data_IF_607486519781
#
_entry.id   IF_607486519781
#
_cell.length_a   1.000
_cell.length_b   1.000
_cell.length_c   1.000
_cell.angle_alpha   90.00
_cell.angle_beta   90.00
_cell.angle_gamma   90.00
#
_symmetry.space_group_name_H-M   'P 1'
#
loop_
_entity.id
_entity.type
_entity.pdbx_description
1 polymer ?
#
# COMPACT_ATOMS: atom_id res chain seq x y z
N UNK A 1 7.12 -3.23 19.08
CA UNK A 1 6.24 -3.80 17.94
C UNK A 1 6.72 -2.52 16.77
N UNK A 2 6.63 -3.09 15.67
CA UNK A 2 7.39 -2.54 14.29
C UNK A 2 6.03 -2.19 13.26
N UNK A 3 6.12 -0.44 12.89
CA UNK A 3 5.05 -0.91 11.54
C UNK A 3 5.75 -0.45 10.45
N UNK A 4 5.65 -1.04 9.40
CA UNK A 4 6.72 -0.38 7.77
C UNK A 4 5.21 -0.05 6.74
N UNK A 5 5.62 1.45 6.70
CA UNK A 5 4.46 1.97 5.81
C UNK A 5 4.74 1.21 4.13
N UNK A 6 4.00 1.30 3.03
CA UNK A 6 4.42 1.50 1.87
C UNK A 6 3.37 2.73 1.35
N UNK A 7 3.59 3.60 0.87
CA UNK A 7 2.99 4.33 -0.06
C UNK A 7 2.33 4.48 -1.52
N UNK A 8 1.47 5.08 -1.49
CA UNK A 8 0.51 5.40 -2.95
C UNK A 8 1.40 5.21 -4.07
N UNK A 9 0.93 5.63 -5.30
CA UNK A 9 1.57 5.72 -6.71
C UNK A 9 1.48 6.92 -6.42
N UNK A 10 3.34 7.70 -6.89
CA UNK A 10 3.62 8.92 -7.04
C UNK A 10 3.68 9.25 -5.50
N UNK A 11 3.53 8.79 -4.43
CA UNK A 11 3.99 8.96 -3.20
C UNK A 11 5.50 8.93 -2.70
N UNK A 12 5.81 9.39 -1.32
CA UNK A 12 6.77 9.17 -0.62
C UNK A 12 6.85 8.79 0.86
N UNK A 13 7.75 8.16 1.68
CA UNK A 13 7.51 8.27 2.79
C UNK A 13 7.27 9.29 3.38
N UNK A 14 7.44 10.16 3.72
CA UNK A 14 7.05 11.43 4.49
C UNK A 14 5.28 11.43 4.18
N UNK A 15 5.42 11.56 3.07
CA UNK A 15 3.72 11.75 2.88
C UNK A 15 2.54 10.51 3.91
N UNK A 16 3.74 9.76 4.80
CA UNK A 16 3.18 9.36 6.46
C UNK A 16 3.38 9.39 7.54
N UNK A 17 4.22 10.96 7.12
CA UNK A 17 4.71 11.28 8.98
C UNK A 17 3.67 11.72 9.58
N UNK A 18 2.53 11.75 9.79
CA UNK A 18 1.24 11.57 10.40
C UNK A 18 1.44 10.33 11.49
N UNK A 19 1.27 9.47 10.98
CA UNK A 19 1.94 8.03 11.99
C UNK A 19 2.90 8.15 12.52
N UNK A 20 4.13 9.12 12.33
CA UNK A 20 5.11 9.10 13.34
C UNK A 20 4.85 10.49 14.22
N UNK A 21 3.97 11.07 14.57
CA UNK A 21 2.91 12.02 15.30
C UNK A 21 2.04 11.65 16.31
N UNK A 22 1.68 10.56 16.14
CA UNK A 22 0.68 10.08 17.01
C UNK A 22 1.00 8.94 17.56
N UNK A 23 0.67 9.19 19.10
CA UNK A 23 1.11 8.07 20.08
C UNK A 23 0.48 6.94 20.14
N UNK A 24 0.74 5.61 19.57
CA UNK A 24 0.55 4.53 19.67
C UNK A 24 0.83 4.05 21.33
N UNK A 25 0.13 2.74 21.59
CA UNK A 25 -0.31 2.37 22.79
C UNK A 25 1.46 1.02 22.67
N UNK A 26 1.09 0.33 21.44
CA UNK A 26 1.83 -0.98 20.64
C UNK A 26 2.52 -0.93 19.60
N UNK A 27 2.98 0.30 19.17
CA UNK A 27 3.89 0.41 18.33
C UNK A 27 4.45 1.36 18.42
N UNK A 28 6.39 1.04 18.26
CA UNK A 28 7.51 1.99 18.93
C UNK A 28 8.29 2.85 17.95
N UNK A 29 7.88 1.82 17.15
CA UNK A 29 9.26 2.04 15.51
C UNK A 29 7.97 2.21 14.48
N UNK A 30 8.15 3.40 13.82
CA UNK A 30 7.39 3.41 12.18
C UNK A 30 8.40 3.84 11.30
N UNK A 31 8.66 3.08 10.17
CA UNK A 31 9.66 3.17 8.96
C UNK A 31 8.44 3.42 7.50
N UNK A 32 8.95 4.67 7.04
CA UNK A 32 7.68 4.54 6.04
C UNK A 32 9.07 4.34 4.53
N UNK A 33 8.79 3.49 3.93
CA UNK A 33 9.52 3.44 2.72
C UNK A 33 9.90 4.52 1.59
N UNK A 34 10.87 4.77 0.91
CA UNK A 34 10.83 5.23 -0.06
C UNK A 34 11.12 4.66 -1.52
N UNK A 35 10.13 4.37 -2.55
CA UNK A 35 10.26 3.61 -3.68
C UNK A 35 11.94 4.41 -4.44
N UNK A 36 13.01 3.47 -4.73
CA UNK A 36 14.11 3.46 -5.17
C UNK A 36 13.45 4.42 -6.81
N UNK A 37 13.65 5.55 -6.97
CA UNK A 37 13.09 6.62 -8.21
C UNK A 37 14.63 7.17 -8.44
N UNK A 38 14.79 7.44 -10.08
CA UNK A 38 16.22 8.38 -10.53
C UNK A 38 15.54 9.48 -10.65
N UNK A 39 15.55 10.36 -9.55
CA UNK A 39 14.62 11.89 -9.46
C UNK A 39 15.67 12.60 -10.03
N UNK A 40 16.89 12.50 -10.70
CA UNK A 40 18.39 13.52 -11.39
C UNK A 40 18.85 12.69 -11.90
N UNK A 41 19.08 13.40 -13.49
CA UNK A 41 19.88 12.83 -14.24
C UNK A 41 21.23 11.89 -13.62
N UNK A 42 22.25 12.73 -12.95
CA UNK A 42 23.06 12.24 -11.94
C UNK A 42 23.12 11.14 -10.83
N UNK A 43 21.59 10.79 -10.34
CA UNK A 43 22.06 9.48 -9.73
C UNK A 43 22.21 8.39 -10.07
N UNK A 44 22.68 7.92 -9.05
CA UNK A 44 23.21 6.11 -9.25
C UNK A 44 21.84 5.29 -8.61
N UNK A 45 20.77 6.07 -8.38
CA UNK A 45 19.66 5.37 -8.00
C UNK A 45 19.08 4.48 -9.73
N UNK A 46 18.85 3.44 -9.39
CA UNK A 46 17.94 2.71 -10.71
C UNK A 46 16.26 2.56 -10.67
N UNK A 47 15.91 3.29 -11.31
CA UNK A 47 14.19 2.83 -11.12
C UNK A 47 14.42 1.13 -11.38
N UNK A 48 13.19 0.69 -10.65
CA UNK A 48 12.50 -0.95 -10.76
C UNK A 48 12.00 -1.00 -12.14
N UNK A 49 12.36 -1.99 -12.66
CA UNK A 49 11.78 -2.82 -14.14
C UNK A 49 10.70 -3.09 -14.33
N UNK A 50 9.95 -4.01 -12.90
CA UNK A 50 8.95 -4.09 -12.94
C UNK A 50 8.46 -4.35 -11.56
N UNK A 51 7.27 -4.88 -11.00
CA UNK A 51 6.61 -4.60 -9.59
C UNK A 51 7.47 -5.92 -8.96
N UNK A 52 7.75 -6.53 -9.19
CA UNK A 52 8.44 -7.94 -8.44
C UNK A 52 9.72 -7.30 -8.45
N UNK A 53 10.79 -6.64 -8.81
CA UNK A 53 11.59 -5.79 -8.20
C UNK A 53 11.56 -4.83 -7.17
N UNK A 54 10.19 -4.19 -7.36
CA UNK A 54 9.94 -3.74 -6.16
C UNK A 54 10.02 -3.97 -5.21
N UNK A 55 8.76 -4.83 -4.99
CA UNK A 55 8.65 -6.29 -4.02
C UNK A 55 9.93 -6.53 -3.22
N UNK A 56 10.89 -6.67 -4.15
CA UNK A 56 12.24 -7.53 -3.73
C UNK A 56 12.74 -5.89 -2.90
N UNK A 57 12.97 -5.47 -3.29
CA UNK A 57 13.82 -4.18 -3.03
C UNK A 57 12.77 -4.02 -1.32
N UNK A 58 11.75 -3.26 -1.76
CA UNK A 58 10.81 -3.26 0.06
C UNK A 58 10.97 -4.47 0.92
N UNK A 59 11.38 -5.73 0.52
CA UNK A 59 11.82 -7.32 1.16
C UNK A 59 13.03 -7.34 2.06
N UNK A 60 13.76 -6.36 1.36
CA UNK A 60 15.04 -6.36 1.30
C UNK A 60 15.39 -5.10 2.57
N UNK A 61 14.48 -4.21 2.67
CA UNK A 61 14.32 -2.95 3.48
C UNK A 61 13.88 -3.51 4.65
N UNK A 62 12.94 -4.35 4.56
CA UNK A 62 11.79 -4.37 5.56
C UNK A 62 13.10 -5.49 7.04
N UNK A 63 13.36 -6.77 5.98
CA UNK A 63 15.02 -7.91 6.54
C UNK A 63 15.70 -6.36 7.17
N UNK A 64 16.03 -5.62 6.83
CA UNK A 64 17.28 -4.81 7.80
C UNK A 64 16.99 -4.35 8.65
N UNK A 65 15.46 -4.13 8.91
CA UNK A 65 14.98 -4.05 10.57
C UNK A 65 15.34 -4.60 11.39
N UNK A 66 15.67 -5.62 11.14
CA UNK A 66 15.77 -6.97 12.64
C UNK A 66 14.34 -7.34 13.13
N UNK A 67 13.49 -7.70 12.16
CA UNK A 67 12.23 -8.35 12.74
C UNK A 67 11.98 -9.73 13.04
N UNK A 68 13.54 -10.45 13.19
CA UNK A 68 13.17 -11.62 13.60
C UNK A 68 12.89 -11.34 15.24
N UNK A 69 13.14 -11.11 15.69
CA UNK A 69 13.18 -10.83 17.16
C UNK A 69 11.64 -10.24 17.67
N UNK A 70 10.99 -9.55 17.34
CA UNK A 70 10.08 -8.16 17.60
C UNK A 70 8.60 -8.81 16.50
N UNK A 71 7.22 -8.75 16.89
CA UNK A 71 6.35 -8.32 16.32
C UNK A 71 6.30 -7.17 15.28
N UNK A 72 5.58 -7.44 14.22
CA UNK A 72 5.56 -5.74 13.26
C UNK A 72 4.43 -6.01 12.22
N UNK A 73 4.10 -5.32 11.76
CA UNK A 73 3.09 -4.97 10.94
C UNK A 73 3.16 -4.14 9.50
N UNK A 74 2.74 -4.56 8.27
CA UNK A 74 2.70 -4.39 7.63
C UNK A 74 1.32 -3.04 7.03
N UNK A 75 1.71 -2.05 6.50
CA UNK A 75 0.80 -1.07 6.20
C UNK A 75 0.96 -0.66 4.53
N UNK A 76 -0.38 -0.56 3.76
CA UNK A 76 0.43 -0.26 2.53
C UNK A 76 -1.11 0.36 1.88
N UNK A 77 -0.98 1.74 1.49
CA UNK A 77 -1.74 2.66 0.57
C UNK A 77 -2.17 2.09 -1.08
N UNK A 78 -3.31 2.31 -1.45
CA UNK A 78 -3.12 1.77 -3.11
C UNK A 78 -2.07 1.18 -3.67
N UNK A 79 -1.34 1.45 -4.64
CA UNK A 79 -0.11 0.77 -4.62
C UNK A 79 0.73 0.23 -3.60
N UNK A 80 0.29 0.46 -2.80
CA UNK A 80 1.16 -0.23 -1.31
C UNK A 80 0.79 -0.87 -0.85
N UNK A 81 -0.19 -1.27 -1.15
CA UNK A 81 -1.14 -2.06 -0.37
C UNK A 81 -0.74 -3.34 -1.23
N UNK A 82 -0.64 -3.55 -2.57
CA UNK A 82 -0.05 -4.87 -3.24
C UNK A 82 1.24 -4.96 -2.18
N UNK A 83 2.07 -4.19 -2.45
CA UNK A 83 3.76 -4.12 -1.90
C UNK A 83 3.16 -4.49 -0.68
N UNK A 84 2.92 -4.30 0.30
CA UNK A 84 2.69 -4.55 1.84
C UNK A 84 2.12 -6.21 1.53
N UNK A 85 1.47 -6.68 0.68
CA UNK A 85 0.78 -7.57 0.38
C UNK A 85 2.03 -8.90 -0.12
N UNK A 86 2.49 -8.59 -0.96
CA UNK A 86 3.47 -9.18 -1.05
C UNK A 86 4.84 -9.54 -0.51
N UNK A 87 4.95 -8.88 0.12
CA UNK A 87 5.77 -8.64 1.27
C UNK A 87 5.56 -9.27 1.73
N UNK A 88 4.61 -9.26 3.02
CA UNK A 88 4.06 -9.90 4.14
C UNK A 88 4.14 -11.53 3.07
N UNK A 89 3.01 -11.84 2.13
CA UNK A 89 3.40 -13.21 1.91
C UNK A 89 4.73 -13.93 1.26
N UNK A 90 5.54 -12.88 1.03
CA UNK A 90 7.40 -13.56 0.94
C UNK A 90 7.95 -14.30 2.31
N UNK A 91 7.29 -13.23 3.45
CA UNK A 91 8.40 -13.01 4.56
C UNK A 91 7.49 -14.39 5.28
N UNK A 92 6.78 -13.96 5.06
CA UNK A 92 5.82 -15.87 5.83
C UNK A 92 6.45 -16.93 5.38
N UNK A 93 6.61 -17.54 4.42
CA UNK A 93 7.50 -18.08 3.46
C UNK A 93 9.14 -18.77 4.24
N UNK A 94 9.08 -17.54 4.94
CA UNK A 94 10.26 -17.85 5.89
C UNK A 94 10.25 -17.83 6.97
N UNK A 95 9.13 -17.95 7.70
CA UNK A 95 8.80 -17.97 8.83
C UNK A 95 8.54 -17.15 9.05
N UNK A 96 8.51 -15.60 8.87
CA UNK A 96 8.96 -14.33 9.48
C UNK A 96 7.13 -13.75 9.28
N UNK A 97 6.07 -13.94 9.93
CA UNK A 97 5.08 -13.55 9.97
C UNK A 97 4.64 -12.01 10.34
N UNK A 98 4.11 -11.10 9.83
CA UNK A 98 3.65 -10.12 10.23
C UNK A 98 2.12 -10.03 10.76
N UNK A 99 2.12 -9.31 11.99
CA UNK A 99 1.24 -9.64 13.06
C UNK A 99 -0.48 -8.93 11.81
N UNK A 100 -0.49 -8.25 10.93
CA UNK A 100 -1.19 -8.27 9.81
C UNK A 100 -0.94 -7.57 9.04
N UNK A 101 -1.65 -7.27 8.00
CA UNK A 101 -1.20 -6.85 6.82
C UNK A 101 -2.15 -5.88 6.30
N UNK A 102 -2.18 -4.29 6.55
CA UNK A 102 -3.06 -3.43 6.80
C UNK A 102 -3.19 -3.20 5.00
N UNK A 103 -4.10 -3.38 4.10
CA UNK A 103 -4.54 -3.12 3.16
C UNK A 103 -5.92 -1.82 3.28
N UNK A 104 -4.76 -0.39 2.32
CA UNK A 104 -5.94 0.79 2.50
C UNK A 104 -5.73 1.36 1.23
N UNK A 105 -7.65 1.44 0.34
CA UNK A 105 -7.92 1.49 -0.68
C UNK A 105 -7.11 1.01 -1.84
N UNK A 106 -7.44 -0.47 -1.49
CA UNK A 106 -6.74 -1.58 -3.00
C UNK A 106 -7.98 -2.68 -2.91
N UNK A 107 -7.78 -3.33 -3.80
CA UNK A 107 -8.51 -4.26 -4.12
C UNK A 107 -8.01 -5.75 -3.63
N UNK A 108 -8.86 -6.86 -3.78
CA UNK A 108 -8.08 -8.24 -3.12
C UNK A 108 -6.76 -8.49 -4.49
N UNK A 109 -5.58 -8.61 -4.08
CA UNK A 109 -4.44 -8.90 -5.07
C UNK A 109 -4.97 -9.78 -5.87
N UNK A 110 -5.93 -11.14 -6.34
CA UNK A 110 -6.09 -12.10 -6.98
C UNK A 110 -6.81 -11.63 -7.47
N UNK A 111 -7.60 -10.20 -7.31
CA UNK A 111 -8.74 -9.81 -8.56
C UNK A 111 -8.20 -8.91 -9.45
N UNK A 112 -6.52 -8.19 -9.47
CA UNK A 112 -6.14 -7.44 -9.91
C UNK A 112 -5.65 -7.91 -11.34
N UNK A 113 -5.87 -9.27 -12.18
CA UNK A 113 -5.83 -9.47 -13.55
C UNK A 113 -7.08 -8.79 -14.02
N UNK A 114 -8.20 -9.50 -13.76
CA UNK A 114 -9.69 -8.52 -13.71
C UNK A 114 -10.15 -7.12 -13.95
N UNK A 115 -9.29 -6.35 -13.34
CA UNK A 115 -9.51 -4.55 -13.61
C UNK A 115 -8.23 -4.23 -14.01
N UNK A 116 -6.83 -5.31 -14.20
CA UNK A 116 -5.95 -4.84 -14.76
C UNK A 116 -5.64 -3.61 -16.36
N UNK A 117 -7.13 -3.92 -17.26
CA UNK A 117 -6.85 -3.21 -18.01
C UNK A 117 -7.40 -1.63 -18.01
N UNK A 118 -8.14 -1.85 -16.68
CA UNK A 118 -8.65 -0.52 -16.47
C UNK A 118 -7.32 0.63 -15.82
N UNK A 119 -6.90 -0.06 -15.37
CA UNK A 119 -5.66 0.45 -14.64
C UNK A 119 -4.37 1.28 -16.09
N UNK A 120 -4.63 0.31 -16.61
CA UNK A 120 -3.96 0.38 -17.89
C UNK A 120 -4.10 1.80 -18.65
N UNK A 121 -5.75 1.82 -18.58
CA UNK A 121 -6.38 2.41 -19.29
C UNK A 121 -6.19 4.13 -18.54
N UNK A 122 -5.56 4.23 -17.37
CA UNK A 122 -5.64 5.36 -15.93
C UNK A 122 -4.56 6.19 -16.76
N UNK A 123 -3.48 6.13 -17.00
CA UNK A 123 -2.44 6.64 -17.65
C UNK A 123 -2.72 7.41 -18.56
N UNK A 124 -3.89 7.18 -19.31
CA UNK A 124 -4.00 7.85 -21.15
C UNK A 124 -4.65 9.32 -20.79
N UNK A 125 -5.73 9.46 -19.59
CA UNK A 125 -6.05 10.59 -19.10
C UNK A 125 -6.00 10.65 -17.32
N UNK A 126 -4.40 11.23 -17.29
CA UNK A 126 -4.04 11.26 -15.74
C UNK A 126 -4.63 12.23 -15.04
N UNK A 127 -5.30 13.12 -15.88
CA UNK A 127 -5.88 14.50 -15.03
C UNK A 127 -7.22 13.84 -14.80
N UNK A 128 -8.30 13.34 -15.45
CA UNK A 128 -9.06 12.78 -14.74
C UNK A 128 -9.06 11.83 -13.96
N UNK A 129 -7.94 10.96 -13.77
CA UNK A 129 -7.72 9.96 -12.88
C UNK A 129 -7.69 10.73 -11.37
N UNK A 130 -6.51 11.53 -11.31
CA UNK A 130 -6.16 12.32 -9.98
C UNK A 130 -7.70 13.30 -9.92
N UNK A 131 -8.20 13.79 -10.29
CA UNK A 131 -9.61 14.09 -10.15
C UNK A 131 -10.66 13.10 -9.67
N UNK A 132 -10.56 12.01 -10.23
CA UNK A 132 -11.47 11.28 -10.02
C UNK A 132 -11.26 10.55 -8.37
N UNK A 133 -9.68 10.49 -7.90
CA UNK A 133 -9.15 9.84 -6.46
C UNK A 133 -9.43 11.13 -5.72
N UNK A 134 -10.14 12.23 -5.83
CA UNK A 134 -10.53 13.42 -4.94
C UNK A 134 -9.05 14.85 -5.20
N UNK A 135 -8.56 14.44 -5.93
CA UNK A 135 -7.66 15.77 -6.40
C UNK A 135 -5.67 15.12 -5.94
N UNK A 136 -5.84 15.94 -5.20
CA UNK A 136 -4.16 15.80 -4.57
C UNK A 136 -4.61 16.76 -3.39
N UNK A 137 -3.94 15.88 -2.08
CA UNK A 137 -4.00 16.67 -1.04
C UNK A 137 -3.57 17.98 -0.76
N UNK A 138 -2.80 18.39 -1.50
CA UNK A 138 -1.61 19.60 -1.51
C UNK A 138 -1.94 20.34 -2.52
N UNK A 139 -2.03 21.96 -2.44
CA UNK A 139 -2.02 22.68 -3.47
C UNK A 139 -0.66 22.79 -4.13
N UNK A 140 -0.59 22.36 -5.46
CA UNK A 140 0.65 21.90 -5.74
C UNK A 140 0.73 23.30 -6.87
N UNK A 141 1.99 23.74 -7.58
CA UNK A 141 2.03 24.85 -8.72
C UNK A 141 2.36 23.75 -9.83
N UNK A 142 2.36 24.21 -11.02
CA UNK A 142 2.24 23.11 -12.12
C UNK A 142 3.59 22.71 -12.16
N UNK A 143 4.75 23.17 -12.32
CA UNK A 143 5.65 21.96 -11.89
C UNK A 143 5.87 20.86 -11.11
N UNK A 144 5.21 21.28 -10.11
CA UNK A 144 5.39 19.94 -8.79
C UNK A 144 3.91 18.78 -9.30
N UNK A 145 2.99 19.61 -9.87
CA UNK A 145 1.95 19.06 -10.19
C UNK A 145 2.71 18.07 -12.03
N UNK A 146 3.21 18.33 -12.57
CA UNK A 146 3.82 17.91 -13.80
C UNK A 146 4.61 16.89 -13.40
N UNK A 147 5.52 17.30 -12.18
CA UNK A 147 6.12 15.95 -11.47
C UNK A 147 5.72 14.90 -10.89
N UNK A 148 4.67 15.18 -10.18
CA UNK A 148 3.80 14.32 -9.76
C UNK A 148 3.30 13.11 -10.44
N UNK A 149 2.49 13.97 -11.47
CA UNK A 149 1.97 13.04 -12.80
C UNK A 149 2.90 12.26 -13.37
N UNK A 150 4.29 12.42 -13.50
CA UNK A 150 5.37 11.68 -14.11
C UNK A 150 5.65 10.40 -13.38
N UNK A 151 5.85 10.93 -12.06
CA UNK A 151 5.57 10.07 -11.21
C UNK A 151 4.68 8.64 -11.10
N UNK A 152 3.07 9.30 -10.70
CA UNK A 152 2.20 8.73 -11.30
C UNK A 152 2.17 7.83 -11.86
N UNK A 153 2.26 8.43 -13.28
CA UNK A 153 1.88 7.48 -14.94
C UNK A 153 3.53 6.33 -14.67
N UNK A 154 4.50 6.69 -14.08
CA UNK A 154 5.85 5.61 -13.98
C UNK A 154 5.24 4.52 -13.46
N UNK A 155 4.54 4.88 -12.16
CA UNK A 155 4.19 3.88 -11.19
C UNK A 155 3.32 3.09 -11.52
N UNK A 156 2.08 3.59 -12.42
CA UNK A 156 1.17 2.82 -12.75
C UNK A 156 1.68 2.03 -13.73
N UNK A 157 2.56 1.98 -14.85
CA UNK A 157 2.78 0.94 -15.90
C UNK A 157 3.97 0.51 -15.20
N UNK A 158 4.42 -0.06 -13.78
CA UNK A 158 5.05 -0.47 -13.54
C UNK A 158 4.23 -1.43 -12.86
N UNK A 159 3.32 -0.80 -12.03
CA UNK A 159 1.83 -2.13 -11.68
C UNK A 159 1.02 -2.68 -12.97
N UNK A 160 0.95 -2.28 -14.19
CA UNK A 160 1.10 -2.88 -14.95
C UNK A 160 1.51 -4.40 -15.24
N UNK A 161 2.70 -4.22 -14.70
CA UNK A 161 3.70 -5.56 -14.57
C UNK A 161 3.62 -6.65 -13.37
N UNK A 162 2.34 -6.62 -12.58
CA UNK A 162 1.78 -7.03 -11.33
C UNK A 162 1.15 -8.30 -12.05
N UNK A 163 1.58 -9.68 -11.71
CA UNK A 163 0.51 -10.95 -11.89
C UNK A 163 0.71 -11.24 -10.51
N UNK A 164 -0.44 -11.15 -9.96
CA UNK A 164 -0.48 -11.94 -8.25
C UNK A 164 -0.59 -13.11 -8.46
N UNK A 165 -0.16 -14.26 -7.52
CA UNK A 165 -0.39 -15.66 -7.11
C UNK A 165 -1.43 -15.98 -6.68
N UNK A 166 -2.43 -16.52 -6.89
CA UNK A 166 -3.57 -17.11 -5.58
C UNK A 166 -2.88 -18.38 -5.13
N UNK A 167 -3.22 -17.64 -3.74
CA UNK A 167 -2.58 -18.75 -2.65
C UNK A 167 -2.68 -20.44 -2.34
N UNK A 168 -1.97 -20.88 -2.05
CA UNK A 168 -2.42 -22.52 -2.24
C UNK A 168 -2.96 -22.51 -0.76
N UNK A 169 -3.73 -23.35 -0.79
CA UNK A 169 -4.10 -23.89 1.45
C UNK A 169 -2.92 -23.74 1.91
N UNK A 170 -3.01 -22.24 3.30
CA UNK A 170 -1.99 -22.75 4.03
C UNK A 170 -0.85 -22.01 4.02
N UNK A 171 -0.92 -21.12 2.58
CA UNK A 171 0.16 -19.69 1.83
C UNK A 171 -0.78 -18.69 2.24
N UNK A 172 -2.03 -18.37 2.71
CA UNK A 172 -2.52 -17.33 2.74
C UNK A 172 -1.94 -16.76 4.37
N UNK A 173 -2.06 -15.13 3.88
CA UNK A 173 -1.89 -14.82 5.11
C UNK A 173 -2.97 -14.96 6.39
N UNK A 174 -2.23 -14.57 7.79
CA UNK A 174 -3.14 -15.04 9.06
C UNK A 174 -3.99 -14.34 9.09
N UNK A 175 -4.10 -12.84 8.84
CA UNK A 175 -4.52 -11.97 9.29
C UNK A 175 -4.57 -10.47 7.92
N UNK A 176 -5.62 -9.91 7.45
CA UNK A 176 -5.73 -8.93 6.91
C UNK A 176 -6.29 -8.06 7.33
N UNK A 177 -6.36 -6.66 7.50
CA UNK A 177 -7.31 -5.06 7.86
C UNK A 177 -6.72 -4.62 6.49
N UNK A 178 -8.41 -4.03 6.44
CA UNK A 178 -8.77 -3.54 5.26
C UNK A 178 -9.13 -2.34 5.50
N UNK A 179 -9.05 -0.81 5.20
CA UNK A 179 -9.37 0.39 5.54
C UNK A 179 -9.82 0.90 3.64
N UNK A 180 -11.10 1.64 3.94
CA UNK A 180 -11.10 2.30 2.52
C UNK A 180 -12.32 2.87 2.52
N UNK A 181 -12.22 4.12 1.35
CA UNK A 181 -13.62 5.55 1.42
C UNK A 181 -14.95 4.22 0.98
N UNK A 182 -15.80 5.13 0.99
CA UNK A 182 -17.21 4.25 0.62
C UNK A 182 -17.24 4.80 -1.07
N UNK A 183 -16.66 5.80 -1.26
CA UNK A 183 -16.94 6.65 -2.90
C UNK A 183 -15.13 6.53 -3.50
N UNK A 184 -14.77 5.31 -3.43
CA UNK A 184 -13.05 5.19 -4.05
C UNK A 184 -13.40 5.06 -5.49
N UNK A 185 -12.92 5.51 -6.24
CA UNK A 185 -13.64 5.07 -7.63
C UNK A 185 -12.49 3.44 -7.86
N UNK A 186 -11.52 3.34 -7.39
CA UNK A 186 -10.68 2.06 -7.76
C UNK A 186 -11.12 1.48 -6.79
N UNK A 187 -11.97 0.87 -6.49
CA UNK A 187 -12.46 0.15 -5.58
C UNK A 187 -13.57 -0.87 -6.52
N UNK A 188 -13.66 -2.15 -6.59
CA UNK A 188 -14.61 -2.99 -6.96
C UNK A 188 -15.51 -3.68 -6.07
N UNK A 189 -16.37 -3.59 -5.50
CA UNK A 189 -17.25 -4.20 -4.51
C UNK A 189 -17.38 -5.63 -5.01
N UNK A 190 -17.81 -5.65 -6.23
CA UNK A 190 -17.98 -7.40 -6.70
C UNK A 190 -16.98 -8.11 -6.60
N UNK A 191 -15.57 -7.62 -6.12
CA UNK A 191 -14.58 -8.92 -6.13
C UNK A 191 -14.34 -9.08 -4.76
N UNK A 192 -14.76 -8.27 -3.79
CA UNK A 192 -15.01 -8.08 -2.11
C UNK A 192 -14.66 -9.61 -1.42
N UNK A 193 -15.22 -10.38 -2.04
CA UNK A 193 -15.05 -11.80 -1.43
C UNK A 193 -14.10 -12.44 -1.82
N UNK A 194 -13.04 -12.18 -2.18
CA UNK A 194 -11.96 -12.55 -3.23
C UNK A 194 -10.79 -12.23 -2.07
N UNK A 195 -11.17 -11.32 -1.08
CA UNK A 195 -10.18 -11.43 -0.05
C UNK A 195 -10.28 -12.75 0.99
N UNK A 196 -11.00 -13.67 0.90
CA UNK A 196 -11.14 -14.89 1.43
C UNK A 196 -10.08 -16.26 0.88
N UNK A 197 -9.50 -15.38 -0.21
CA UNK A 197 -8.43 -16.31 -0.62
C UNK A 197 -7.14 -15.64 -0.19
N UNK A 198 -7.02 -13.95 -0.11
CA UNK A 198 -5.64 -13.74 0.43
C UNK A 198 -5.23 -14.00 1.81
N UNK A 199 -6.19 -14.10 3.02
CA UNK A 199 -6.17 -14.18 4.37
C UNK A 199 -6.86 -15.56 4.64
N UNK A 200 -6.68 -15.76 5.99
CA UNK A 200 -7.38 -16.47 6.66
C UNK A 200 -8.49 -16.18 7.52
N UNK A 201 -8.06 -14.68 7.68
CA UNK A 201 -9.37 -13.44 9.02
C UNK A 201 -8.92 -12.32 8.01
N UNK A 202 -10.32 -11.83 8.06
CA UNK A 202 -9.97 -10.22 7.27
C UNK A 202 -11.20 -9.47 7.96
N UNK A 203 -10.53 -8.51 8.83
CA UNK A 203 -11.17 -7.47 9.09
C UNK A 203 -11.31 -5.65 7.93
N UNK A 204 -12.76 -5.34 7.93
CA UNK A 204 -12.83 -3.75 7.33
C UNK A 204 -13.67 -3.08 7.53
N UNK A 205 -12.53 -2.01 7.80
CA UNK A 205 -13.40 -0.52 8.27
C UNK A 205 -13.40 0.50 6.94
N UNK A 206 -14.74 0.79 7.08
CA UNK A 206 -15.41 1.82 5.66
C UNK A 206 -15.39 3.50 6.13
N UNK A 207 -14.92 4.15 5.49
CA UNK A 207 -15.19 5.76 5.99
C UNK A 207 -15.96 6.37 4.92
N UNK A 208 -16.40 7.77 4.86
CA UNK A 208 -17.06 8.27 3.87
C UNK A 208 -15.54 9.18 3.00
N UNK A 209 -15.27 8.99 2.05
CA UNK A 209 -14.91 9.66 0.86
C UNK A 209 -14.16 8.97 -0.11
N UNK A 210 -13.34 9.24 -0.91
CA UNK A 210 -12.65 8.58 -2.06
C UNK A 210 -11.58 8.31 -1.37
N UNK A 211 -10.28 7.74 -2.47
CA UNK A 211 -9.48 7.38 -2.31
C UNK A 211 -8.28 7.86 -1.07
N UNK A 212 -8.42 9.15 -0.98
CA UNK A 212 -7.55 9.25 0.04
C UNK A 212 -8.42 9.78 1.37
N UNK A 213 -9.45 9.26 1.71
CA UNK A 213 -9.83 9.25 3.12
C UNK A 213 -8.68 9.38 4.15
N UNK A 214 -7.78 8.39 4.01
CA UNK A 214 -7.02 8.40 5.24
C UNK A 214 -6.50 9.62 5.95
N UNK A 215 -6.34 10.99 4.81
CA UNK A 215 -5.74 12.07 5.22
C UNK A 215 -7.06 12.64 5.98
N UNK A 216 -8.21 12.96 5.71
CA UNK A 216 -9.09 12.98 6.74
C UNK A 216 -9.44 12.36 8.12
N UNK A 217 -9.20 10.99 8.20
CA UNK A 217 -9.73 10.29 9.03
C UNK A 217 -8.16 9.61 9.40
N UNK A 218 -7.25 10.10 9.71
CA UNK A 218 -6.06 9.58 10.24
C UNK A 218 -5.56 9.68 11.23
N UNK A 219 -6.50 10.16 12.54
CA UNK A 219 -6.50 9.61 13.53
C UNK A 219 -7.63 8.41 14.16
N UNK A 220 -8.75 7.89 13.63
CA UNK A 220 -9.54 6.91 13.66
C UNK A 220 -8.58 5.44 13.26
N UNK A 221 -7.95 5.92 11.79
CA UNK A 221 -7.29 4.87 11.39
C UNK A 221 -6.22 4.46 12.39
N UNK A 222 -5.48 5.49 12.48
CA UNK A 222 -4.59 4.85 13.29
C UNK A 222 -5.20 4.34 15.01
N UNK A 223 -6.20 4.83 15.22
CA UNK A 223 -6.57 4.38 16.35
C UNK A 223 -7.44 2.84 16.51
N UNK A 224 -8.21 2.20 15.28
CA UNK A 224 -7.87 1.60 15.08
C UNK A 224 -7.01 0.84 14.51
N UNK A 225 -6.08 0.46 14.17
CA UNK A 225 -4.47 -0.08 13.77
C UNK A 225 -4.09 -0.45 15.08
N UNK A 226 -4.25 0.31 16.09
CA UNK A 226 -3.73 0.05 17.58
C UNK A 226 -4.42 -1.06 18.37
N UNK A 227 -5.84 -0.98 18.58
CA UNK A 227 -7.00 -1.39 18.70
C UNK A 227 -6.76 -2.84 18.37
N UNK A 228 -6.18 -2.94 16.97
CA UNK A 228 -6.54 -4.23 16.23
C UNK A 228 -5.02 -4.88 17.09
N UNK A 229 -4.15 -4.40 17.15
CA UNK A 229 -3.12 -5.13 18.09
C UNK A 229 -3.14 -5.69 18.99
N UNK A 230 -3.71 -4.79 19.79
CA UNK A 230 -4.03 -5.34 21.35
C UNK A 230 -5.27 -7.05 21.80
N UNK A 231 -5.84 -6.98 20.59
CA UNK A 231 -6.82 -7.90 20.17
C UNK A 231 -5.74 -9.24 20.19
N UNK A 232 -5.18 -9.31 19.38
CA UNK A 232 -4.84 -10.35 18.66
C UNK A 232 -3.50 -10.67 19.80
#
# INVERSE_FOLDING_TARGET
MKLFIFPHSGGFGHNYNFFKKYQFENIDEIYAYDYPRKLRPESKVKDERNFLERVRNAIEWVLSHDIKSEEYLLFGHSLGAFVAYEVGMELKKHGLNPLTVIMSSQNPPVSFPKVRKDFENLYIDIDYFIERLGGTNCNMNKKSMDFYKSLLISDLKLLGTYYPKIPQKGEKLDDITIFCGDDDPVLYPEYWGEWDLCSSSCEKFTYHGTHFYIYQYKEDVMKKIDQHVKGG
#
